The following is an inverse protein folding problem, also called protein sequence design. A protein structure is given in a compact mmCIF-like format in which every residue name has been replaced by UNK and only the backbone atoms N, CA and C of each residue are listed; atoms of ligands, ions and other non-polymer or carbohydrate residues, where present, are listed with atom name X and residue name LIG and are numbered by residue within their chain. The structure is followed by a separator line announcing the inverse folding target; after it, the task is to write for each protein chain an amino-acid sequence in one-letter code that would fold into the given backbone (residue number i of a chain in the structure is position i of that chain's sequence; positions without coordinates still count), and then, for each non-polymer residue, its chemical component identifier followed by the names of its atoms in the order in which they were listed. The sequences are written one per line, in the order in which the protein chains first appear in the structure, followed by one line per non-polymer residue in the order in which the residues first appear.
data_IF_534182227674
#
_entry.id   IF_534182227674
#
_cell.length_a   1.000
_cell.length_b   1.000
_cell.length_c   1.000
_cell.angle_alpha   90.00
_cell.angle_beta   90.00
_cell.angle_gamma   90.00
#
_symmetry.space_group_name_H-M   'P 1'
#
loop_
_entity.id
_entity.type
_entity.pdbx_description
1 polymer ?
#
# COMPACT_ATOMS: atom_id res chain seq x y z
N UNK A 1 -1.75 14.02 -15.78
CA UNK A 1 -2.69 13.42 -14.44
C UNK A 1 -2.18 13.87 -13.03
N UNK A 2 -2.25 15.26 -12.43
CA UNK A 2 -2.32 15.28 -11.40
C UNK A 2 -4.17 14.59 -10.06
N UNK A 3 -5.08 14.46 -11.22
CA UNK A 3 -6.21 14.54 -10.17
C UNK A 3 -6.22 13.12 -9.04
N UNK A 4 -5.31 12.21 -9.56
CA UNK A 4 -5.32 11.50 -8.44
C UNK A 4 -4.66 11.08 -7.28
N UNK A 5 -3.82 12.07 -7.50
CA UNK A 5 -2.70 12.35 -6.38
C UNK A 5 -3.25 13.37 -5.54
N UNK A 6 -4.19 14.62 -6.28
CA UNK A 6 -5.01 15.30 -5.71
C UNK A 6 -5.98 14.91 -4.91
N UNK A 7 -6.95 14.24 -4.69
CA UNK A 7 -8.21 13.69 -4.44
C UNK A 7 -7.31 12.84 -3.32
N UNK A 8 -5.88 12.32 -3.14
CA UNK A 8 -5.38 11.75 -1.96
C UNK A 8 -5.98 10.10 -2.51
N UNK A 9 -5.90 9.65 -3.73
CA UNK A 9 -6.19 8.28 -4.23
C UNK A 9 -4.89 7.48 -4.22
N UNK A 10 -4.03 8.45 -4.49
CA UNK A 10 -2.12 7.99 -4.90
C UNK A 10 -1.29 9.18 -4.20
N UNK A 11 -0.07 8.48 -3.25
CA UNK A 11 0.76 8.69 -2.56
C UNK A 11 2.20 8.65 -3.66
N UNK A 12 2.45 9.49 -2.88
CA UNK A 12 4.21 9.41 -3.72
C UNK A 12 5.11 8.52 -2.48
N UNK A 13 6.18 8.06 -2.57
CA UNK A 13 6.76 7.18 -2.12
C UNK A 13 8.20 7.40 -2.67
N UNK A 14 9.21 6.65 -1.95
CA UNK A 14 10.68 6.49 -2.16
C UNK A 14 10.95 5.92 -3.36
N UNK A 15 10.10 4.60 -3.18
CA UNK A 15 10.05 3.75 -4.51
C UNK A 15 9.27 3.35 -5.48
N UNK A 16 8.41 4.57 -5.51
CA UNK A 16 7.63 4.62 -6.66
C UNK A 16 5.55 5.52 -6.24
N UNK A 17 4.90 5.09 -6.97
CA UNK A 17 3.01 5.64 -6.71
C UNK A 17 2.65 4.54 -6.12
N UNK A 18 1.99 4.97 -4.66
CA UNK A 18 1.66 4.04 -3.94
C UNK A 18 -0.06 4.36 -3.80
N UNK A 19 -0.90 3.31 -4.32
CA UNK A 19 -2.64 3.33 -3.83
C UNK A 19 -2.54 4.12 -2.59
N UNK A 20 -3.81 4.85 -2.22
CA UNK A 20 -4.17 4.89 -0.58
C UNK A 20 -5.41 3.86 -0.65
N UNK A 21 -5.53 3.57 0.42
CA UNK A 21 -6.65 3.21 0.89
C UNK A 21 -7.93 3.71 0.57
N UNK A 22 -8.42 5.24 0.29
CA UNK A 22 -9.62 5.74 -0.30
C UNK A 22 -9.25 5.10 -1.99
N UNK A 23 -8.40 4.92 -2.54
CA UNK A 23 -8.34 4.02 -3.79
C UNK A 23 -8.74 2.65 -3.90
N UNK A 24 -8.95 1.85 -3.17
CA UNK A 24 -8.89 0.67 -2.75
C UNK A 24 -10.82 0.41 -2.59
N UNK A 25 -11.21 1.34 -1.51
CA UNK A 25 -12.55 1.51 -0.97
C UNK A 25 -13.39 2.39 -2.46
N UNK A 26 -13.17 3.65 -3.33
CA UNK A 26 -13.77 3.61 -4.16
C UNK A 26 -13.81 2.63 -5.43
N UNK A 27 -12.71 1.69 -5.45
CA UNK A 27 -12.66 0.74 -6.27
C UNK A 27 -13.59 -0.26 -5.98
N UNK A 28 -13.74 -0.50 -4.81
CA UNK A 28 -14.34 -2.03 -4.15
C UNK A 28 -13.26 -2.77 -4.47
N UNK A 29 -12.54 -2.72 -4.00
CA UNK A 29 -10.91 -3.54 -4.28
C UNK A 29 -10.75 -4.14 -2.85
N UNK A 30 -10.20 -5.12 -2.32
CA UNK A 30 -9.52 -5.53 -1.42
C UNK A 30 -8.54 -4.97 -0.72
N UNK A 31 -7.42 -4.52 -0.08
CA UNK A 31 -6.60 -4.02 -0.06
C UNK A 31 -5.89 -5.36 0.84
N UNK A 32 -4.45 -4.99 -0.33
CA UNK A 32 -3.46 -6.69 0.25
C UNK A 32 -3.09 -6.21 1.25
N UNK A 33 -3.26 -7.67 2.28
CA UNK A 33 -3.27 -7.99 3.81
C UNK A 33 -1.84 -7.59 4.27
N UNK A 34 -0.74 -7.29 3.34
CA UNK A 34 0.97 -6.90 3.68
C UNK A 34 0.89 -5.55 3.46
N UNK A 35 0.27 -4.71 3.59
CA UNK A 35 0.76 -3.40 4.08
C UNK A 35 0.43 -2.86 5.86
N UNK A 36 0.21 -3.87 6.62
CA UNK A 36 0.70 -3.72 7.89
C UNK A 36 1.93 -4.24 8.09
N UNK A 37 2.69 -3.50 8.70
CA UNK A 37 4.34 -4.44 8.69
C UNK A 37 4.76 -5.33 8.70
N UNK A 38 5.86 -5.86 8.17
CA UNK A 38 6.82 -6.85 8.78
C UNK A 38 6.63 -7.20 10.63
N UNK A 39 6.98 -9.09 10.53
CA UNK A 39 7.14 -9.53 11.21
C UNK A 39 6.71 -10.53 10.50
N UNK A 40 7.73 -11.92 9.72
CA UNK A 40 7.28 -13.04 9.51
C UNK A 40 8.31 -13.50 8.52
N UNK A 41 8.64 -13.16 7.80
CA UNK A 41 9.39 -13.72 6.73
C UNK A 41 10.90 -14.13 6.68
N UNK A 42 11.69 -13.61 8.18
CA UNK A 42 12.88 -14.00 8.19
C UNK A 42 13.22 -14.49 10.21
N UNK A 43 12.11 -15.23 11.13
CA UNK A 43 12.16 -15.67 11.77
C UNK A 43 12.44 -17.00 12.14
N UNK A 44 13.17 -17.42 10.59
CA UNK A 44 13.16 -19.22 11.03
C UNK A 44 14.43 -19.62 10.70
N UNK A 45 15.38 -19.13 11.09
CA UNK A 45 16.93 -19.37 10.81
C UNK A 45 17.94 -19.36 11.89
N UNK A 46 17.36 -19.39 13.21
CA UNK A 46 18.43 -19.78 14.23
C UNK A 46 18.68 -21.26 14.87
N UNK A 47 18.87 -22.29 14.52
CA UNK A 47 19.42 -23.34 14.77
C UNK A 47 21.27 -23.60 14.77
#
# INVERSE_FOLDING_TARGET
EPYLIQQGFIMRTSRGRLATRLAYEHFGLKMPKRMDGTSDLFDNDTN
#
